data_IF_346856443601
#
_entry.id   IF_346856443601
#
_cell.length_a   1.000
_cell.length_b   1.000
_cell.length_c   1.000
_cell.angle_alpha   90.00
_cell.angle_beta   90.00
_cell.angle_gamma   90.00
#
_symmetry.space_group_name_H-M   'P 1'
#
loop_
_entity.id
_entity.type
_entity.pdbx_description
1 polymer ?
#
# COMPACT_ATOMS: atom_id res chain seq x y z
N UNK A 1 2.01 -3.09 23.55
CA UNK A 1 2.36 -2.32 22.55
C UNK A 1 1.74 -2.11 21.74
N UNK A 2 0.63 -0.69 21.78
CA UNK A 2 -0.28 -0.44 20.86
C UNK A 2 0.34 -0.23 19.49
N UNK A 3 -0.63 -1.15 18.56
CA UNK A 3 -0.29 -1.33 16.95
C UNK A 3 -1.09 0.33 17.20
N UNK A 4 -0.31 1.26 16.51
CA UNK A 4 -0.77 2.21 15.78
C UNK A 4 -1.36 1.58 14.27
N UNK A 5 -2.26 1.23 14.46
CA UNK A 5 -3.44 0.88 13.32
C UNK A 5 -3.26 2.04 11.78
N UNK A 6 -2.88 1.83 11.24
CA UNK A 6 -3.25 3.11 9.80
C UNK A 6 -4.49 2.77 9.29
N UNK A 7 -4.81 4.09 8.59
CA UNK A 7 -6.32 3.63 8.09
C UNK A 7 -6.32 2.34 7.28
N UNK A 8 -5.72 1.68 6.65
CA UNK A 8 -5.39 0.67 6.08
C UNK A 8 -5.06 -0.53 6.77
N UNK A 9 -5.13 -0.35 7.72
CA UNK A 9 -5.26 -2.12 8.84
C UNK A 9 -3.70 -2.73 8.09
N UNK A 10 -2.55 -1.84 7.86
CA UNK A 10 -1.87 -2.71 7.24
C UNK A 10 -0.68 -2.82 8.62
N UNK A 11 -0.43 -4.28 8.66
CA UNK A 11 0.71 -4.91 9.05
C UNK A 11 2.02 -4.23 9.64
N UNK A 12 2.69 -3.88 10.58
CA UNK A 12 3.95 -3.90 10.28
C UNK A 12 4.88 -4.05 9.51
N UNK A 13 6.48 -3.24 9.69
CA UNK A 13 6.94 -3.05 8.66
C UNK A 13 7.56 -4.62 8.65
N UNK A 14 7.62 -5.22 9.35
CA UNK A 14 8.45 -6.62 9.66
C UNK A 14 7.74 -7.76 8.37
N UNK A 15 6.02 -7.83 8.38
CA UNK A 15 5.55 -8.31 7.44
C UNK A 15 6.16 -8.40 6.23
N UNK A 16 6.08 -7.05 5.74
CA UNK A 16 7.04 -6.57 4.17
C UNK A 16 8.44 -7.38 4.32
N UNK A 17 8.89 -6.77 5.22
CA UNK A 17 10.56 -7.60 5.48
C UNK A 17 10.41 -8.98 5.32
N UNK A 18 9.41 -9.23 5.90
CA UNK A 18 9.53 -11.12 5.41
C UNK A 18 9.21 -11.66 4.36
N UNK A 19 8.92 -10.27 3.04
CA UNK A 19 8.92 -10.50 1.34
C UNK A 19 7.43 -10.83 1.24
N UNK A 20 6.66 -10.61 2.26
CA UNK A 20 4.89 -11.14 1.91
C UNK A 20 4.48 -9.94 1.42
N UNK A 21 3.71 -10.41 0.18
CA UNK A 21 2.65 -9.20 -0.79
C UNK A 21 1.33 -9.14 0.59
N UNK A 22 1.50 -7.69 0.30
CA UNK A 22 -0.06 -7.53 0.86
C UNK A 22 -1.18 -6.61 -0.27
N UNK A 23 -2.59 -7.16 -0.09
CA UNK A 23 -3.42 -6.41 -0.94
C UNK A 23 -4.59 -5.77 0.32
N UNK A 24 -5.02 -4.85 -0.13
CA UNK A 24 -6.50 -3.77 0.87
C UNK A 24 -7.09 -3.18 -0.33
N UNK A 25 -8.51 -2.92 0.61
CA UNK A 25 -8.94 -1.87 -0.11
C UNK A 25 -9.70 -1.07 1.29
N UNK A 26 -10.00 -0.02 0.42
CA UNK A 26 -10.66 1.65 1.63
C UNK A 26 -11.84 2.09 1.08
N UNK A 27 -12.89 1.98 0.62
CA UNK A 27 -14.26 2.38 0.09
C UNK A 27 -14.11 2.42 -1.43
N UNK A 28 -13.54 2.98 -2.56
CA UNK A 28 -13.51 2.96 -3.66
C UNK A 28 -11.97 2.70 -4.14
N UNK A 29 -10.76 3.09 -3.24
CA UNK A 29 -9.68 3.09 -3.48
C UNK A 29 -9.09 1.50 -2.78
N UNK A 30 -8.73 0.85 -4.38
CA UNK A 30 -7.79 -0.98 -3.90
C UNK A 30 -6.06 -0.67 -4.31
N UNK A 31 -5.77 -1.69 -3.49
CA UNK A 31 -4.21 -1.15 -3.31
C UNK A 31 -3.63 -2.87 -3.65
N UNK A 32 -2.79 -2.58 -4.39
CA UNK A 32 -1.36 -3.80 -3.78
C UNK A 32 0.07 -3.53 -3.66
N UNK A 33 0.85 -4.07 -2.61
CA UNK A 33 1.88 -3.40 -2.25
C UNK A 33 2.56 -5.31 -2.12
N UNK A 34 3.88 -4.63 -2.93
CA UNK A 34 4.79 -6.00 -3.33
C UNK A 34 5.68 -5.41 -2.39
N UNK A 35 6.46 -6.59 -2.60
CA UNK A 35 7.78 -6.59 -1.84
C UNK A 35 9.08 -7.10 -2.62
N UNK A 36 9.81 -6.84 -3.12
CA UNK A 36 11.50 -7.60 -3.54
C UNK A 36 12.19 -7.10 -2.57
N UNK A 37 13.31 -6.59 -3.24
CA UNK A 37 14.00 -5.24 -2.92
C UNK A 37 14.16 -3.86 -2.11
N UNK A 38 12.60 -3.28 -2.56
CA UNK A 38 11.88 -2.28 -1.97
C UNK A 38 10.55 -2.43 -2.15
N UNK A 39 9.76 -1.81 -1.41
CA UNK A 39 8.31 -1.80 -0.98
C UNK A 39 7.82 -0.75 -2.51
N UNK A 40 6.75 -1.66 -3.38
CA UNK A 40 6.46 -1.76 -4.27
C UNK A 40 4.65 -1.56 -4.32
N UNK A 41 4.51 -0.17 -4.65
CA UNK A 41 2.66 0.32 -4.13
C UNK A 41 1.90 0.40 -5.51
N UNK A 42 0.82 -0.13 -5.88
CA UNK A 42 0.37 0.46 -6.92
C UNK A 42 -1.55 0.46 -6.33
N UNK A 43 -2.21 1.33 -6.85
CA UNK A 43 -3.51 1.93 -6.56
C UNK A 43 -4.83 1.84 -8.14
N UNK A 44 -5.59 1.41 -7.74
CA UNK A 44 -6.65 1.44 -8.87
C UNK A 44 -8.06 1.75 -8.34
N UNK A 45 -9.08 2.52 -8.52
CA UNK A 45 -10.26 2.84 -8.26
C UNK A 45 -11.24 1.64 -9.29
N UNK A 46 -11.15 1.27 -10.09
CA UNK A 46 -12.04 0.94 -11.48
C UNK A 46 -12.43 -0.52 -10.61
N UNK A 47 -13.79 -1.20 -10.59
CA UNK A 47 -14.11 -2.09 -10.01
C UNK A 47 -13.67 -3.65 -10.80
N UNK A 48 -12.77 -3.20 -11.79
CA UNK A 48 -11.98 -4.50 -12.26
C UNK A 48 -10.83 -4.78 -11.79
N UNK A 49 -10.56 -6.08 -11.56
CA UNK A 49 -9.35 -6.89 -11.21
C UNK A 49 -7.89 -6.66 -11.51
N UNK A 50 -7.01 -6.50 -10.59
CA UNK A 50 -5.86 -5.50 -10.93
C UNK A 50 -4.79 -5.62 -12.13
N UNK A 51 -5.41 -7.02 -13.05
CA UNK A 51 -4.92 -7.04 -14.23
C UNK A 51 -5.77 -6.55 -14.95
N UNK A 52 -6.48 -5.77 -15.37
CA UNK A 52 -7.67 -5.79 -15.74
C UNK A 52 -7.94 -4.11 -16.16
N UNK A 53 -7.83 -3.75 -14.66
CA UNK A 53 -7.46 -1.93 -13.76
C UNK A 53 -6.38 -1.46 -14.83
N UNK A 54 -6.73 0.33 -15.36
CA UNK A 54 -5.10 1.01 -15.40
C UNK A 54 -4.89 1.13 -13.80
N UNK A 55 -4.01 0.98 -13.41
CA UNK A 55 -3.38 1.80 -12.33
C UNK A 55 -3.51 2.99 -12.20
N UNK A 56 -4.10 3.32 -11.46
CA UNK A 56 -3.81 5.36 -11.10
C UNK A 56 -2.90 5.71 -10.54
N UNK A 57 -2.26 4.80 -9.41
CA UNK A 57 -1.10 5.23 -9.08
C UNK A 57 0.07 4.15 -8.55
N UNK A 58 1.53 4.34 -8.95
CA UNK A 58 2.10 3.54 -8.63
C UNK A 58 3.27 4.37 -7.60
N UNK A 59 3.74 4.57 -6.50
CA UNK A 59 5.00 4.33 -6.14
C UNK A 59 6.05 3.24 -5.16
N UNK A 60 7.23 3.73 -5.18
CA UNK A 60 8.15 3.05 -4.68
C UNK A 60 9.15 3.30 -3.13
N UNK A 61 8.79 2.99 -2.09
CA UNK A 61 9.75 3.40 -1.07
C UNK A 61 10.82 2.33 -0.51
N UNK A 62 11.95 2.33 -0.02
CA UNK A 62 12.44 1.34 0.29
C UNK A 62 12.25 0.76 1.27
N UNK A 63 12.96 -0.19 1.88
CA UNK A 63 12.72 -1.43 2.87
C UNK A 63 12.56 -1.18 3.93
N UNK A 64 12.60 0.33 5.01
CA UNK A 64 12.54 1.22 6.35
C UNK A 64 11.75 1.08 6.49
N UNK A 65 11.83 1.94 7.71
CA UNK A 65 10.80 2.58 8.87
C UNK A 65 10.46 3.33 8.17
N UNK A 66 11.19 4.69 7.53
CA UNK A 66 10.97 5.67 6.90
C UNK A 66 10.34 5.79 5.74
N UNK A 67 10.53 4.59 4.90
CA UNK A 67 9.91 4.01 3.86
C UNK A 67 8.60 3.63 3.85
N UNK A 68 8.06 2.94 4.96
CA UNK A 68 6.90 2.27 5.60
C UNK A 68 6.13 3.17 5.99
N UNK A 69 6.53 4.44 6.43
CA UNK A 69 6.03 5.43 6.88
C UNK A 69 5.67 6.86 5.85
N UNK A 70 6.32 6.64 4.56
CA UNK A 70 5.84 7.01 3.44
C UNK A 70 5.42 6.36 2.33
N UNK A 71 4.97 5.16 2.20
CA UNK A 71 4.04 4.32 2.24
C UNK A 71 2.22 4.48 2.51
N UNK A 72 2.46 4.60 3.83
CA UNK A 72 1.35 5.13 4.77
C UNK A 72 0.78 6.13 4.47
N UNK A 73 1.69 7.28 4.16
CA UNK A 73 1.02 8.92 4.01
C UNK A 73 0.85 9.35 2.42
N UNK A 74 1.14 8.04 1.94
CA UNK A 74 1.02 7.96 -0.14
C UNK A 74 -0.57 7.48 -0.09
N UNK A 75 -0.63 6.03 0.70
CA UNK A 75 -1.78 5.67 0.76
C UNK A 75 -3.03 6.73 1.05
N UNK A 76 -2.78 7.07 1.88
CA UNK A 76 -3.71 8.43 3.13
C UNK A 76 -3.77 9.32 1.66
N UNK A 77 -2.74 9.89 1.09
CA UNK A 77 -3.24 11.39 -0.39
C UNK A 77 -3.61 10.43 -1.21
N UNK A 78 -3.75 9.42 -2.01
CA UNK A 78 -4.20 8.75 -2.64
C UNK A 78 -5.75 8.12 -2.46
N UNK A 79 -6.05 8.39 -1.28
CA UNK A 79 -7.53 8.01 -0.68
C UNK A 79 -7.88 9.15 -0.49
N UNK A 80 -7.12 10.52 -0.04
CA UNK A 80 -8.04 11.82 0.03
C UNK A 80 -8.17 12.63 -1.23
N UNK A 81 -6.83 11.76 -2.68
CA UNK A 81 -8.08 12.20 -3.94
C UNK A 81 -9.13 11.69 -4.81
N UNK A 82 -9.89 10.95 -3.59
CA UNK A 82 -11.34 9.98 -4.21
C UNK A 82 -12.31 11.14 -4.44
#
# INVERSE_FOLDING_TARGET
MERKRNQFDLPGIYYFQAGNTYTGSKGKLRFRIDVDDQIHVACWRTPLCFELSEMEGRAEFPLTEEGYNGLIAWLDAEYAAT
#
